data_IF_986285226532
#
_entry.id   IF_986285226532
#
_cell.length_a   1.000
_cell.length_b   1.000
_cell.length_c   1.000
_cell.angle_alpha   90.00
_cell.angle_beta   90.00
_cell.angle_gamma   90.00
#
_symmetry.space_group_name_H-M   'P 1'
#
loop_
_entity.id
_entity.type
_entity.pdbx_description
1 polymer ?
#
# COMPACT_ATOMS: atom_id res chain seq x y z
N UNK A 1 15.49 -12.12 8.70
CA UNK A 1 14.49 -11.26 7.32
C UNK A 1 14.28 -10.45 7.48
N UNK A 2 14.44 -9.21 6.81
CA UNK A 2 13.70 -7.91 7.13
C UNK A 2 12.42 -8.21 6.32
N UNK A 3 11.14 -7.38 6.57
CA UNK A 3 9.86 -7.49 5.92
C UNK A 3 10.22 -6.66 4.76
N UNK A 4 9.36 -6.68 4.31
CA UNK A 4 9.35 -5.65 3.27
C UNK A 4 7.94 -5.62 2.69
N UNK A 5 7.70 -4.99 1.82
CA UNK A 5 6.33 -4.55 1.43
C UNK A 5 6.00 -5.37 0.37
N UNK A 6 5.37 -6.02 -0.31
CA UNK A 6 4.72 -6.76 -1.13
C UNK A 6 3.16 -6.74 -1.76
N UNK A 7 3.31 -6.56 -2.96
CA UNK A 7 2.11 -6.33 -3.75
C UNK A 7 0.60 -7.34 -2.77
N UNK A 8 -0.27 -6.22 -3.00
CA UNK A 8 -2.04 -7.38 -2.17
C UNK A 8 -1.75 -6.86 -0.99
N UNK A 9 -0.30 -6.90 -0.15
CA UNK A 9 -1.04 -5.78 1.27
C UNK A 9 -1.98 -4.71 1.35
N UNK A 10 -2.71 -5.07 2.12
CA UNK A 10 -3.42 -4.25 2.58
C UNK A 10 -2.89 -3.24 3.64
N UNK A 11 -2.84 -1.91 4.16
CA UNK A 11 -1.92 -0.99 4.85
C UNK A 11 -2.55 -0.13 5.74
N UNK A 12 -2.34 0.47 6.89
CA UNK A 12 -3.15 1.40 7.42
C UNK A 12 -1.60 2.58 8.14
N UNK A 13 -1.99 3.89 8.00
CA UNK A 13 -0.90 4.36 8.59
C UNK A 13 -1.77 6.15 8.56
N UNK A 14 -1.83 6.53 9.87
CA UNK A 14 -2.37 7.62 10.26
C UNK A 14 -4.19 7.96 10.11
N UNK A 15 -5.13 6.81 10.13
CA UNK A 15 -5.99 6.94 10.00
C UNK A 15 -6.63 6.32 8.30
N UNK A 16 -5.56 6.59 7.27
CA UNK A 16 -5.60 6.26 5.76
C UNK A 16 -5.77 4.47 5.53
N UNK A 17 -6.42 3.99 4.59
CA UNK A 17 -6.06 2.95 4.72
C UNK A 17 -5.53 2.55 3.03
N UNK A 18 -4.63 1.86 2.64
CA UNK A 18 -4.06 1.93 0.85
C UNK A 18 -4.01 0.18 0.88
N UNK A 19 -3.66 0.21 -0.11
CA UNK A 19 -3.33 -1.12 -1.35
C UNK A 19 -1.62 -1.22 -1.54
N UNK A 20 -0.81 -1.93 -1.22
CA UNK A 20 0.58 -2.13 -2.00
C UNK A 20 0.36 -2.74 -3.62
N UNK A 21 0.43 -2.07 -4.38
CA UNK A 21 0.09 -2.48 -5.75
C UNK A 21 1.62 -2.88 -6.71
N UNK A 22 1.64 -3.23 -7.27
CA UNK A 22 2.52 -3.53 -8.03
C UNK A 22 2.76 -2.37 -9.46
N UNK A 23 4.21 -1.64 -9.85
CA UNK A 23 4.65 -0.56 -10.16
C UNK A 23 5.12 -0.90 -11.27
N UNK A 24 4.88 -0.76 -12.88
CA UNK A 24 5.59 -1.03 -13.99
C UNK A 24 7.39 -0.83 -13.36
N UNK A 25 7.79 0.18 -12.70
CA UNK A 25 8.74 0.97 -12.31
C UNK A 25 9.61 -0.24 -11.13
N UNK A 26 8.49 -0.82 -10.82
CA UNK A 26 9.36 -1.79 -9.34
C UNK A 26 10.25 -2.91 -9.63
N UNK A 27 11.53 -2.32 -8.97
CA UNK A 27 12.25 -4.01 -9.22
C UNK A 27 12.03 -4.88 -8.63
N UNK A 28 12.32 -6.26 -9.43
CA UNK A 28 11.67 -7.11 -8.57
C UNK A 28 11.80 -7.89 -7.21
N UNK A 29 12.60 -6.76 -6.63
CA UNK A 29 13.28 -7.10 -5.22
C UNK A 29 12.21 -5.89 -4.32
N UNK A 30 11.75 -4.72 -4.64
CA UNK A 30 11.75 -3.73 -4.04
C UNK A 30 10.14 -3.45 -4.62
N UNK A 31 9.10 -3.02 -3.54
CA UNK A 31 8.19 -2.89 -3.55
C UNK A 31 7.60 -1.76 -2.41
N UNK A 32 6.68 -1.46 -2.85
CA UNK A 32 6.47 0.04 -1.93
C UNK A 32 5.53 1.06 -2.55
N UNK A 33 4.91 0.85 -3.43
CA UNK A 33 4.27 1.74 -3.75
C UNK A 33 2.22 1.56 -3.53
N UNK A 34 2.28 2.36 -2.54
CA UNK A 34 0.66 2.17 -1.59
C UNK A 34 -0.31 2.93 -2.90
N UNK A 35 -1.39 2.65 -3.01
CA UNK A 35 -2.44 3.05 -3.86
C UNK A 35 -3.62 3.50 -2.63
N UNK A 36 -3.61 4.35 -2.12
CA UNK A 36 -4.39 4.98 -0.86
C UNK A 36 -5.85 4.85 -1.71
N UNK A 37 -6.76 4.50 -0.22
CA UNK A 37 -8.50 4.31 -0.52
C UNK A 37 -9.32 5.66 -0.75
N UNK A 38 -9.25 6.55 -2.12
CA UNK A 38 -9.57 7.62 -1.96
C UNK A 38 -10.19 7.89 -3.12
N UNK A 39 -11.00 9.01 -3.54
CA UNK A 39 -11.67 8.96 -4.33
C UNK A 39 -11.29 9.70 -5.67
N UNK A 40 -10.05 9.49 -5.46
CA UNK A 40 -8.89 10.86 -6.14
C UNK A 40 -8.28 9.44 -7.37
N UNK A 41 -8.32 9.84 -8.74
CA UNK A 41 -7.98 8.88 -10.06
C UNK A 41 -6.69 8.08 -9.62
N UNK A 42 -5.65 9.55 -9.16
CA UNK A 42 -4.24 8.62 -8.78
C UNK A 42 -3.61 9.04 -7.49
N UNK A 43 -4.29 8.43 -6.46
CA UNK A 43 -3.53 8.43 -5.31
C UNK A 43 -2.23 7.32 -4.72
N UNK A 44 -1.54 7.77 -4.83
CA UNK A 44 -0.27 6.75 -5.32
C UNK A 44 1.00 7.44 -4.37
N UNK A 45 1.21 6.22 -3.50
CA UNK A 45 2.54 6.83 -2.41
C UNK A 45 3.59 5.89 -2.62
N UNK A 46 4.77 6.49 -3.24
CA UNK A 46 5.92 5.69 -3.19
C UNK A 46 6.96 5.86 -1.88
N UNK A 47 6.79 4.54 -1.35
CA UNK A 47 7.54 4.04 -0.03
C UNK A 47 8.45 2.92 -0.01
N UNK A 48 8.68 2.49 -1.36
CA UNK A 48 9.57 1.25 -1.93
C UNK A 48 10.90 1.71 -1.30
N UNK A 49 11.32 0.11 -0.66
CA UNK A 49 12.57 0.36 0.58
C UNK A 49 12.24 1.32 1.81
N UNK A 50 11.13 2.12 2.27
CA UNK A 50 10.93 2.48 3.11
C UNK A 50 9.81 1.86 4.31
N UNK A 51 9.90 0.56 4.76
CA UNK A 51 8.82 -0.29 5.11
C UNK A 51 9.22 -0.43 6.25
N UNK A 52 10.50 0.04 6.94
CA UNK A 52 10.93 0.00 8.48
C UNK A 52 10.80 1.64 8.34
N UNK A 53 10.92 2.61 8.03
CA UNK A 53 10.18 4.20 7.87
C UNK A 53 8.63 3.92 8.15
N UNK A 54 7.84 2.86 7.21
CA UNK A 54 6.81 3.06 7.37
C UNK A 54 5.77 2.05 8.69
N UNK A 55 6.92 1.51 9.23
CA UNK A 55 6.46 0.34 10.78
C UNK A 55 6.40 1.75 11.47
N UNK A 56 7.74 2.54 11.57
CA UNK A 56 7.93 3.30 12.68
C UNK A 56 6.86 4.56 13.09
N UNK A 57 6.34 4.68 11.81
CA UNK A 57 5.66 6.21 12.17
C UNK A 57 4.01 5.63 12.52
N UNK A 58 4.05 4.25 13.26
CA UNK A 58 3.09 3.73 13.02
C UNK A 58 1.86 3.08 11.80
N UNK A 59 2.40 2.33 10.89
CA UNK A 59 1.98 1.98 10.11
C UNK A 59 1.85 0.45 10.14
N UNK A 60 0.76 -0.39 9.91
CA UNK A 60 0.49 -1.63 10.23
C UNK A 60 0.01 -2.27 8.92
N UNK A 61 0.19 -3.48 8.72
CA UNK A 61 -0.13 -4.55 7.62
C UNK A 61 -1.79 -5.05 8.30
N UNK A 62 -2.86 -4.67 7.72
CA UNK A 62 -4.19 -5.00 8.34
C UNK A 62 -4.88 -6.26 7.18
N UNK A 63 -5.91 -6.52 8.06
CA UNK A 63 -6.28 -7.60 7.33
C UNK A 63 -6.79 -7.57 6.24
N UNK A 64 -6.26 -8.34 5.15
CA UNK A 64 -6.64 -8.15 3.74
C UNK A 64 -8.26 -8.59 3.48
N UNK A 65 -8.89 -8.76 5.05
CA UNK A 65 -10.45 -8.97 4.17
C UNK A 65 -11.22 -6.84 4.30
N UNK A 66 -9.89 -6.51 5.16
CA UNK A 66 -10.96 -5.10 5.42
C UNK A 66 -11.24 -4.86 3.87
N UNK A 67 -12.50 -3.72 3.98
CA UNK A 67 -13.27 -3.64 2.74
C UNK A 67 -12.87 -1.84 2.23
N UNK A 68 -12.07 -1.69 1.11
CA UNK A 68 -12.11 -0.48 0.73
C UNK A 68 -13.49 0.17 0.22
N UNK A 69 -13.24 1.66 0.18
CA UNK A 69 -14.56 2.20 -0.04
C UNK A 69 -14.31 2.99 -1.71
N UNK A 70 -13.39 2.80 -1.99
CA UNK A 70 -13.35 3.70 -3.08
C UNK A 70 -12.17 2.74 -4.44
N UNK A 71 -11.54 2.27 -3.65
CA UNK A 71 -10.86 1.22 -4.59
C UNK A 71 -11.07 -0.18 -4.67
N UNK A 72 -11.05 -1.19 -5.68
CA UNK A 72 -10.90 -2.23 -5.80
C UNK A 72 -9.51 -3.32 -4.98
N UNK A 73 -9.69 -4.37 -4.76
CA UNK A 73 -8.23 -5.09 -4.67
C UNK A 73 -7.05 -5.15 -5.55
N UNK A 74 -7.15 -4.88 -6.88
CA UNK A 74 -6.25 -4.60 -7.25
C UNK A 74 -5.97 -3.09 -7.53
N UNK A 75 -6.26 -2.41 -6.58
CA UNK A 75 -5.88 -0.90 -6.63
C UNK A 75 -6.47 0.21 -7.76
N UNK A 76 -7.51 -0.71 -8.74
CA UNK A 76 -8.64 0.26 -9.88
C UNK A 76 -9.12 0.94 -9.19
N UNK A 77 -10.15 2.18 -9.79
CA UNK A 77 -11.11 2.56 -9.29
C UNK A 77 -12.50 2.22 -9.01
N UNK A 78 -13.41 2.56 -7.95
CA UNK A 78 -14.82 1.66 -7.55
C UNK A 78 -15.61 2.16 -8.99
#
# INVERSE_FOLDING_TARGET
MEKDFNPGMKVHLNGEFGLVVKSETDNPNFHGVIRWDTEKEIDLEDWTGMFGLFLSLGGEIIDGKHPFNYINDDGTLK
#
